data_IF_454858008830
#
_entry.id   IF_454858008830
#
_cell.length_a   1.000
_cell.length_b   1.000
_cell.length_c   1.000
_cell.angle_alpha   90.00
_cell.angle_beta   90.00
_cell.angle_gamma   90.00
#
_symmetry.space_group_name_H-M   'P 1'
#
loop_
_entity.id
_entity.type
_entity.pdbx_description
1 polymer ?
#
# COMPACT_ATOMS: atom_id res chain seq x y z
N UNK A 1 5.19 9.44 -7.18
CA UNK A 1 5.51 8.98 -8.60
C UNK A 1 3.69 7.76 -8.91
N UNK A 2 3.14 7.55 -10.01
CA UNK A 2 2.11 6.73 -10.28
C UNK A 2 3.30 5.24 -10.77
N UNK A 3 2.44 4.68 -9.37
CA UNK A 3 2.47 2.73 -9.62
C UNK A 3 1.58 2.37 -10.68
N UNK A 4 0.53 2.80 -11.17
CA UNK A 4 -0.40 2.07 -12.00
C UNK A 4 -1.16 3.10 -13.09
N UNK A 5 -0.68 3.38 -14.45
CA UNK A 5 -1.12 4.16 -14.92
C UNK A 5 -2.66 3.72 -15.39
N UNK A 6 -3.20 2.51 -16.11
CA UNK A 6 -4.53 2.24 -16.15
C UNK A 6 -5.45 2.53 -15.11
N UNK A 7 -4.90 2.95 -13.55
CA UNK A 7 -6.03 2.83 -12.68
C UNK A 7 -6.23 4.17 -11.91
N UNK A 8 -4.70 4.86 -12.06
CA UNK A 8 -4.20 5.83 -11.74
C UNK A 8 -4.04 6.25 -10.24
N UNK A 9 -3.32 4.65 -9.69
CA UNK A 9 -2.90 4.73 -8.48
C UNK A 9 -1.19 5.15 -8.27
N UNK A 10 -0.86 6.17 -7.12
CA UNK A 10 0.09 6.69 -6.90
C UNK A 10 0.94 6.00 -5.91
N UNK A 11 2.54 6.25 -5.89
CA UNK A 11 2.84 5.53 -4.52
C UNK A 11 2.34 6.18 -2.95
N UNK A 12 1.72 7.05 -2.76
CA UNK A 12 1.19 7.95 -2.09
C UNK A 12 -0.04 7.19 -0.96
N UNK A 13 -0.96 6.89 -2.54
CA UNK A 13 -2.26 5.99 -2.32
C UNK A 13 -1.78 4.74 -1.53
N UNK A 14 -0.92 4.14 -2.39
CA UNK A 14 -0.56 2.64 -1.47
C UNK A 14 -0.13 2.92 -0.19
N UNK A 15 1.25 3.82 0.17
CA UNK A 15 1.81 4.41 1.35
C UNK A 15 0.67 4.48 2.18
N UNK A 16 -0.45 5.22 2.32
CA UNK A 16 -1.61 5.73 2.80
C UNK A 16 -2.81 4.50 3.02
N UNK A 17 -2.86 3.45 2.56
CA UNK A 17 -3.94 2.48 2.67
C UNK A 17 -3.14 1.40 3.58
N UNK A 18 -1.62 1.41 3.30
CA UNK A 18 -0.98 0.75 3.87
C UNK A 18 -0.69 1.19 5.28
N UNK A 19 -0.66 2.49 5.47
CA UNK A 19 -0.38 3.18 6.74
C UNK A 19 -2.10 2.48 7.53
N UNK A 20 -3.41 2.75 6.71
CA UNK A 20 -4.66 2.68 7.11
C UNK A 20 -4.75 1.36 7.61
N UNK A 21 -3.62 0.38 7.19
CA UNK A 21 -3.34 -1.43 7.59
C UNK A 21 -3.89 -2.64 6.60
N UNK A 22 -3.48 -1.78 5.32
CA UNK A 22 -3.47 -3.11 3.94
C UNK A 22 -1.89 -3.65 4.54
N UNK A 23 -1.96 -4.58 4.23
CA UNK A 23 -1.02 -5.75 4.27
C UNK A 23 -0.48 -6.61 3.18
N UNK A 24 -1.33 -6.45 2.20
CA UNK A 24 -1.51 -7.63 1.22
C UNK A 24 -2.04 -6.95 -0.57
N UNK A 25 -0.98 -7.42 -1.14
CA UNK A 25 -1.30 -6.94 -2.65
C UNK A 25 -3.02 -7.37 -3.18
N UNK A 26 -3.61 -8.74 -2.26
CA UNK A 26 -5.32 -8.69 -2.44
C UNK A 26 -6.11 -7.39 -2.26
N UNK A 27 -5.50 -6.97 -0.67
CA UNK A 27 -6.42 -5.37 -0.37
C UNK A 27 -5.82 -4.42 -1.62
N UNK A 28 -4.82 -4.33 -1.19
CA UNK A 28 -4.29 -3.06 -2.48
C UNK A 28 -5.02 -3.09 -3.97
N UNK A 29 -5.66 -4.21 -4.77
CA UNK A 29 -6.16 -4.63 -5.74
C UNK A 29 -7.88 -4.27 -5.78
N UNK A 30 -8.11 -4.74 -4.19
CA UNK A 30 -9.60 -4.63 -3.73
C UNK A 30 -10.06 -2.66 -3.97
N UNK A 31 -9.29 -2.28 -3.09
CA UNK A 31 -9.47 -1.05 -3.00
C UNK A 31 -8.86 0.56 -3.62
N UNK A 32 -7.93 0.12 -4.39
CA UNK A 32 -7.73 0.78 -5.68
C UNK A 32 -7.27 0.18 -6.99
N UNK A 33 -7.60 -0.46 -7.25
CA UNK A 33 -7.51 -1.24 -8.36
C UNK A 33 -6.36 -1.88 -8.69
N UNK A 34 -5.37 -1.46 -8.46
CA UNK A 34 -3.91 -1.95 -8.32
C UNK A 34 -3.71 -3.22 -9.16
N UNK A 35 -3.41 -3.51 -10.42
CA UNK A 35 -3.06 -4.68 -10.67
C UNK A 35 -4.08 -5.28 -11.74
N UNK A 36 -5.35 -4.74 -11.75
CA UNK A 36 -6.73 -5.23 -12.10
C UNK A 36 -7.04 -4.83 -13.76
N UNK A 37 -6.34 -4.46 -14.39
CA UNK A 37 -6.03 -4.26 -15.97
C UNK A 37 -4.82 -4.88 -16.51
N UNK A 38 -4.12 -4.39 -16.86
CA UNK A 38 -2.84 -5.21 -17.66
C UNK A 38 -1.57 -5.36 -16.76
N UNK A 39 -2.12 -5.54 -15.41
CA UNK A 39 -0.80 -6.33 -14.56
C UNK A 39 0.42 -5.83 -14.41
N UNK A 40 1.26 -5.18 -15.28
CA UNK A 40 2.22 -4.15 -15.34
C UNK A 40 2.76 -3.65 -14.63
N UNK A 41 2.33 -2.89 -13.57
CA UNK A 41 2.13 -2.17 -12.29
C UNK A 41 2.72 -3.13 -11.16
N UNK A 42 2.54 -4.53 -10.77
CA UNK A 42 2.10 -5.71 -10.12
C UNK A 42 3.45 -5.73 -9.21
N UNK A 43 4.72 -5.85 -9.86
CA UNK A 43 5.65 -5.75 -9.66
C UNK A 43 6.13 -4.76 -8.71
N UNK A 44 5.91 -3.42 -9.16
CA UNK A 44 6.44 -2.18 -8.58
C UNK A 44 5.55 -2.31 -7.43
N UNK A 45 4.22 -2.48 -7.08
CA UNK A 45 3.28 -2.16 -6.22
C UNK A 45 3.53 -2.93 -4.87
N UNK A 46 3.94 -4.33 -5.48
CA UNK A 46 4.58 -5.34 -4.19
C UNK A 46 5.63 -4.66 -3.41
N UNK A 47 7.17 -4.39 -4.27
CA UNK A 47 7.80 -4.02 -3.57
C UNK A 47 7.93 -2.45 -2.99
N UNK A 48 6.69 -1.87 -2.96
CA UNK A 48 6.67 -0.90 -2.65
C UNK A 48 5.48 -0.90 -1.07
N UNK A 49 4.65 -2.02 -1.32
CA UNK A 49 4.09 -2.71 0.01
C UNK A 49 5.31 -3.31 0.81
N UNK A 50 5.87 -4.03 0.11
CA UNK A 50 6.79 -4.53 0.98
C UNK A 50 7.83 -3.65 1.99
N UNK A 51 8.48 -2.94 1.56
CA UNK A 51 9.25 -1.67 1.63
C UNK A 51 8.13 -0.76 2.61
N UNK A 52 7.25 -0.86 2.65
CA UNK A 52 6.39 0.44 3.13
C UNK A 52 5.61 -0.29 4.61
N UNK A 53 5.91 -2.12 4.55
CA UNK A 53 5.37 -2.41 5.59
C UNK A 53 7.07 -2.84 6.39
N UNK A 54 7.95 -2.57 6.25
CA UNK A 54 9.48 -2.90 6.38
C UNK A 54 9.28 -1.83 7.19
N UNK A 55 9.33 -0.26 6.85
CA UNK A 55 8.97 0.99 7.26
C UNK A 55 8.68 1.21 8.92
N UNK A 56 7.42 1.01 8.72
CA UNK A 56 6.30 0.86 9.31
C UNK A 56 6.74 0.49 10.79
N UNK A 57 7.25 -0.79 10.88
CA UNK A 57 8.27 -2.02 11.70
C UNK A 57 9.35 -0.76 12.61
N UNK A 58 10.12 -0.08 11.83
CA UNK A 58 10.95 0.31 12.23
C UNK A 58 10.40 1.97 13.65
N UNK A 59 9.05 2.35 13.60
CA UNK A 59 8.88 3.49 14.28
C UNK A 59 8.87 2.54 16.25
N UNK A 60 9.53 3.48 17.00
CA UNK A 60 9.76 3.03 18.12
C UNK A 60 8.22 3.01 19.16
N UNK A 61 8.70 2.57 19.89
CA UNK A 61 7.35 1.98 20.76
C UNK A 61 6.64 3.76 21.10
N UNK A 62 6.44 4.21 21.05
CA UNK A 62 5.10 5.29 21.22
C UNK A 62 4.41 5.93 20.59
N UNK A 63 3.46 5.26 19.38
CA UNK A 63 2.68 5.87 18.74
C UNK A 63 1.79 4.77 18.84
N UNK A 64 1.22 4.69 20.14
CA UNK A 64 -0.43 3.71 20.03
C UNK A 64 -1.71 4.35 20.28
N UNK A 65 -1.20 5.12 19.05
CA UNK A 65 -2.56 5.87 18.83
C UNK A 65 -3.23 5.97 17.33
N UNK A 66 -2.34 5.03 16.69
CA UNK A 66 -3.20 4.59 15.20
C UNK A 66 -3.69 3.31 14.60
N UNK A 67 -4.82 2.14 15.82
CA UNK A 67 -5.98 1.87 14.94
C UNK A 67 -7.08 2.13 15.28
N UNK A 68 -7.79 2.55 14.01
CA UNK A 68 -9.16 2.76 13.67
C UNK A 68 -9.72 2.10 14.20
N UNK A 69 -10.43 1.15 14.92
CA UNK A 69 -11.12 -0.26 15.14
C UNK A 69 -11.90 -0.49 14.14
N UNK A 70 -11.66 -1.34 13.39
CA UNK A 70 -13.10 -2.15 13.74
C UNK A 70 -13.06 -3.50 14.09
#
# INVERSE_FOLDING_TARGET
MYICVCKAVTDKAIRNLVADGACSMRELKQCLGVGSQCGKCTPAAQDLLNRSLTEQMRIPCNVLEQRPAA
#
